data_IF_098583790819
#
_entry.id   IF_098583790819
#
_cell.length_a   1.000
_cell.length_b   1.000
_cell.length_c   1.000
_cell.angle_alpha   90.00
_cell.angle_beta   90.00
_cell.angle_gamma   90.00
#
_symmetry.space_group_name_H-M   'P 1'
#
loop_
_entity.id
_entity.type
_entity.pdbx_description
1 polymer ?
#
# COMPACT_ATOMS: atom_id res chain seq x y z
N UNK A 1 -8.89 -11.83 13.68
CA UNK A 1 -10.00 -11.64 12.67
C UNK A 1 -9.27 -11.44 11.46
N UNK A 2 -8.22 -10.87 11.25
CA UNK A 2 -7.31 -10.66 10.52
C UNK A 2 -6.74 -12.27 9.33
N UNK A 3 -6.30 -13.04 10.40
CA UNK A 3 -5.59 -14.31 9.84
C UNK A 3 -6.58 -15.07 8.71
N UNK A 4 -8.06 -14.89 9.16
CA UNK A 4 -8.93 -15.62 8.86
C UNK A 4 -9.00 -14.96 7.53
N UNK A 5 -9.06 -14.15 6.99
CA UNK A 5 -9.18 -13.09 5.94
C UNK A 5 -8.00 -13.38 5.22
N UNK A 6 -6.93 -13.20 5.48
CA UNK A 6 -5.46 -13.60 4.80
C UNK A 6 -5.61 -15.20 4.58
N UNK A 7 -5.82 -15.84 4.91
CA UNK A 7 -6.20 -17.19 4.71
C UNK A 7 -7.40 -17.37 3.24
N UNK A 8 -8.09 -16.82 3.71
CA UNK A 8 -9.82 -16.90 2.85
C UNK A 8 -8.89 -16.53 1.00
N UNK A 9 -7.68 -15.19 1.08
CA UNK A 9 -7.10 -14.50 0.52
C UNK A 9 -6.38 -15.54 -0.78
N UNK A 10 -5.37 -16.14 0.49
CA UNK A 10 -4.18 -17.23 0.12
C UNK A 10 -4.90 -18.20 -0.80
N UNK A 11 -6.21 -18.60 -0.16
CA UNK A 11 -6.74 -19.94 -0.68
C UNK A 11 -7.25 -19.89 -1.74
N UNK A 12 -7.98 -18.51 -1.90
CA UNK A 12 -8.48 -18.14 -3.98
C UNK A 12 -7.26 -18.22 -4.57
N UNK A 13 -6.24 -17.16 -4.00
CA UNK A 13 -5.08 -17.38 -4.51
C UNK A 13 -4.47 -18.54 -5.34
N UNK A 14 -4.34 -19.72 -4.49
CA UNK A 14 -4.08 -20.86 -4.86
C UNK A 14 -4.97 -21.48 -5.69
N UNK A 15 -5.99 -21.20 -5.78
CA UNK A 15 -7.10 -22.26 -6.37
C UNK A 15 -6.92 -21.64 -7.89
N UNK A 16 -6.83 -20.14 -7.88
CA UNK A 16 -6.49 -19.83 -9.17
C UNK A 16 -5.48 -19.96 -9.89
N UNK A 17 -4.60 -20.38 -9.32
CA UNK A 17 -2.73 -20.50 -9.69
C UNK A 17 -2.26 -19.10 -9.89
N UNK A 18 -2.70 -18.61 -8.86
CA UNK A 18 -1.92 -16.96 -8.44
C UNK A 18 -1.33 -17.01 -7.39
N UNK A 19 0.17 -16.83 -7.56
CA UNK A 19 0.93 -16.37 -6.50
C UNK A 19 1.18 -16.15 -5.27
N UNK A 20 0.20 -16.30 -4.27
CA UNK A 20 0.33 -15.34 -2.74
C UNK A 20 1.31 -15.37 -2.13
N UNK A 21 1.87 -14.54 -1.88
CA UNK A 21 2.92 -14.07 -0.71
C UNK A 21 2.87 -12.81 -0.05
N UNK A 22 3.16 -13.08 1.16
CA UNK A 22 3.13 -12.29 2.34
C UNK A 22 4.03 -11.34 2.71
N UNK A 23 3.72 -10.37 2.58
CA UNK A 23 4.50 -8.95 2.93
C UNK A 23 5.00 -8.45 4.39
N UNK A 24 5.92 -8.30 4.96
CA UNK A 24 5.73 -7.26 6.17
C UNK A 24 5.77 -5.65 5.90
N UNK A 25 4.32 -5.05 6.42
CA UNK A 25 3.93 -3.98 6.31
C UNK A 25 4.58 -2.21 7.17
N UNK A 26 5.35 -2.77 7.76
CA UNK A 26 6.18 -1.83 8.33
C UNK A 26 6.28 -0.43 7.38
N UNK A 27 6.26 0.68 8.12
CA UNK A 27 6.46 2.35 7.72
C UNK A 27 5.96 1.95 6.47
N UNK A 28 5.05 1.39 5.62
CA UNK A 28 4.43 1.23 4.34
C UNK A 28 3.39 2.76 4.53
N UNK A 29 2.88 2.84 5.38
CA UNK A 29 1.62 4.10 5.40
C UNK A 29 2.31 5.36 5.87
N UNK A 30 3.51 5.53 6.43
CA UNK A 30 4.29 6.24 6.25
C UNK A 30 5.41 6.76 5.39
N UNK A 31 6.45 5.85 5.03
CA UNK A 31 7.37 6.41 3.74
C UNK A 31 6.32 6.93 3.12
N UNK A 32 7.14 8.35 1.58
CA UNK A 32 6.43 8.68 0.33
C UNK A 32 6.84 7.52 -0.53
N UNK A 33 6.00 6.67 -1.38
CA UNK A 33 6.19 6.17 -2.46
C UNK A 33 6.95 7.20 -3.66
N UNK A 34 6.26 8.18 -3.60
CA UNK A 34 6.65 9.52 -5.01
C UNK A 34 8.14 9.94 -4.62
N UNK A 35 8.84 10.22 -3.49
CA UNK A 35 9.82 10.19 -2.91
C UNK A 35 10.89 9.39 -3.02
N UNK A 36 10.10 7.71 -3.04
CA UNK A 36 11.22 6.72 -3.09
C UNK A 36 12.10 6.60 -1.49
N UNK A 37 11.08 6.98 -0.60
CA UNK A 37 11.97 7.05 0.73
C UNK A 37 11.71 5.34 1.13
N UNK A 38 12.87 5.48 1.78
CA UNK A 38 13.87 4.06 2.41
C UNK A 38 12.54 3.08 3.34
N UNK A 39 12.21 1.33 2.76
CA UNK A 39 11.69 0.94 3.75
C UNK A 39 12.44 0.47 4.74
N UNK A 40 12.61 1.08 5.81
CA UNK A 40 12.97 -0.40 6.87
C UNK A 40 12.24 -1.43 7.15
N UNK A 41 12.84 -2.44 7.78
CA UNK A 41 11.67 -3.93 8.32
C UNK A 41 11.98 -3.04 9.83
N UNK A 42 10.87 -3.11 10.13
CA UNK A 42 11.29 -2.71 12.02
C UNK A 42 11.45 -4.31 12.81
N UNK A 43 12.56 -3.96 13.92
CA UNK A 43 12.49 -4.54 14.80
C UNK A 43 12.65 -4.31 16.25
N UNK A 44 12.67 -5.29 16.81
CA UNK A 44 12.56 -4.54 18.51
C UNK A 44 13.96 -4.16 18.81
N UNK A 45 15.05 -4.96 18.21
CA UNK A 45 16.33 -4.19 18.72
C UNK A 45 16.90 -2.68 18.00
N UNK A 46 15.87 -2.76 17.13
CA UNK A 46 16.11 -1.37 16.49
C UNK A 46 15.90 0.18 17.25
N UNK A 47 16.85 0.65 17.32
CA UNK A 47 16.50 2.10 17.97
C UNK A 47 16.64 3.24 16.93
N UNK A 48 16.68 3.04 15.85
CA UNK A 48 16.81 4.17 15.01
C UNK A 48 15.32 4.89 14.91
N UNK A 49 15.52 6.40 14.58
CA UNK A 49 14.33 7.00 14.28
C UNK A 49 14.82 7.28 13.16
N UNK A 50 13.48 6.96 12.08
CA UNK A 50 13.01 7.04 10.75
C UNK A 50 12.12 8.06 10.56
N UNK A 51 12.83 8.95 9.44
CA UNK A 51 12.25 10.18 8.87
C UNK A 51 11.62 9.90 7.72
N UNK A 52 10.10 10.41 7.15
CA UNK A 52 10.39 10.02 5.90
C UNK A 52 9.59 11.55 5.38
N UNK A 53 10.29 11.68 4.23
CA UNK A 53 10.05 12.99 3.32
C UNK A 53 8.28 13.44 2.82
N UNK A 54 7.63 12.50 3.42
CA UNK A 54 6.11 12.69 2.98
C UNK A 54 5.38 12.47 4.45
N UNK A 55 4.31 12.52 3.99
CA UNK A 55 3.05 12.19 5.32
C UNK A 55 1.71 12.24 5.23
N UNK A 56 0.86 11.61 5.56
CA UNK A 56 -0.47 10.88 5.95
C UNK A 56 -0.88 12.53 6.35
N UNK A 57 -2.18 13.47 5.48
CA UNK A 57 -2.78 14.30 5.91
C UNK A 57 -4.13 13.72 6.71
N UNK A 58 -4.98 12.84 5.62
CA UNK A 58 -5.92 12.56 6.59
C UNK A 58 -6.55 11.41 5.89
N UNK A 59 -7.30 10.77 6.42
CA UNK A 59 -7.91 9.53 5.67
C UNK A 59 -7.86 9.48 4.23
N UNK A 60 -7.55 8.83 3.22
CA UNK A 60 -7.45 8.45 1.94
C UNK A 60 -6.97 10.08 1.18
N UNK A 61 -5.87 10.79 2.36
CA UNK A 61 -5.26 11.43 1.66
C UNK A 61 -3.48 11.44 2.00
N UNK A 62 -2.59 11.58 1.13
CA UNK A 62 -0.98 11.58 1.30
C UNK A 62 -0.30 12.54 0.61
N UNK A 63 0.20 13.32 1.29
CA UNK A 63 1.59 14.28 0.40
C UNK A 63 2.77 14.07 0.73
N UNK A 64 3.25 13.90 -0.25
CA UNK A 64 5.08 13.99 -0.58
C UNK A 64 5.19 15.33 -0.28
N UNK A 65 6.62 15.27 -0.42
CA UNK A 65 7.84 16.26 0.19
C UNK A 65 8.34 17.61 -0.90
N UNK A 66 6.88 17.18 -2.10
CA UNK A 66 7.01 18.61 -3.56
C UNK A 66 5.74 18.57 -2.85
N UNK A 67 4.82 18.44 -2.49
CA UNK A 67 3.28 19.05 -1.94
C UNK A 67 2.65 17.83 -2.79
N UNK A 68 2.69 16.93 -3.96
CA UNK A 68 2.29 16.18 -4.63
C UNK A 68 1.09 14.95 -3.45
N UNK A 69 -0.24 15.54 -4.03
CA UNK A 69 -0.69 14.35 -2.98
C UNK A 69 -1.29 13.44 -3.60
N UNK A 70 -1.68 12.04 -3.30
CA UNK A 70 -1.93 10.65 -3.81
C UNK A 70 -3.18 10.41 -2.67
N UNK A 71 -3.45 9.31 -3.06
CA UNK A 71 -4.78 8.75 -2.14
C UNK A 71 -3.81 7.64 -1.11
N UNK A 72 -4.33 8.20 0.26
CA UNK A 72 -3.25 7.17 0.98
C UNK A 72 -3.06 5.60 1.02
N UNK A 73 -4.28 4.85 0.80
CA UNK A 73 -3.80 3.93 0.40
C UNK A 73 -3.40 3.38 -1.07
N UNK A 74 -3.40 4.31 -1.82
CA UNK A 74 -2.30 3.61 -3.10
C UNK A 74 -0.59 3.80 -2.44
N UNK A 75 -0.20 4.84 -1.88
CA UNK A 75 1.07 5.07 -1.32
C UNK A 75 1.18 3.77 -0.75
N UNK A 76 0.30 3.24 0.29
CA UNK A 76 0.41 2.09 1.23
C UNK A 76 0.77 0.80 0.18
N UNK A 77 -0.22 0.82 -0.54
CA UNK A 77 -0.12 -0.52 -1.62
C UNK A 77 1.35 -0.77 -2.45
N UNK A 78 1.59 0.56 -2.87
CA UNK A 78 2.78 0.77 -3.59
C UNK A 78 3.88 0.58 -3.36
N UNK A 79 3.65 0.99 -1.66
CA UNK A 79 5.12 0.64 -0.31
C UNK A 79 4.99 -0.63 -0.33
N UNK A 80 4.24 -1.19 -0.23
CA UNK A 80 4.26 -2.76 -0.17
C UNK A 80 4.71 -3.50 -0.88
N UNK A 81 4.24 -2.95 -2.32
CA UNK A 81 4.72 -4.09 -3.72
C UNK A 81 6.48 -3.24 -4.00
N UNK A 82 7.03 -2.21 -3.73
CA UNK A 82 8.50 -2.32 -3.51
C UNK A 82 9.13 -2.70 -2.59
N UNK A 83 8.65 -3.07 -1.28
CA UNK A 83 9.15 -3.36 -0.05
C UNK A 83 9.27 -5.16 -0.66
N UNK A 84 8.34 -5.91 -1.54
CA UNK A 84 7.99 -7.02 -1.98
C UNK A 84 9.50 -7.79 -2.66
N UNK A 85 10.32 -6.42 -3.08
CA UNK A 85 10.99 -6.86 -4.59
C UNK A 85 11.10 -7.59 -5.71
N UNK A 86 9.56 -8.17 -5.94
CA UNK A 86 9.25 -8.93 -6.50
C UNK A 86 9.13 -8.11 -7.96
N UNK A 87 8.89 -6.66 -7.71
CA UNK A 87 8.16 -5.44 -9.17
C UNK A 87 9.23 -4.86 -9.47
N UNK A 88 9.78 -4.49 -10.65
CA UNK A 88 10.66 -2.98 -10.81
C UNK A 88 9.30 -2.55 -11.42
N UNK A 89 9.29 -1.42 -10.52
CA UNK A 89 8.60 -0.62 -11.42
C UNK A 89 9.60 0.45 -12.51
N UNK A 90 8.99 0.85 -13.33
CA UNK A 90 9.49 2.18 -14.05
C UNK A 90 9.34 3.37 -13.62
N UNK A 91 10.63 4.09 -14.18
CA UNK A 91 10.92 5.31 -13.15
C UNK A 91 9.89 6.33 -14.04
N UNK A 92 8.98 6.71 -14.57
CA UNK A 92 7.86 7.28 -15.53
C UNK A 92 6.51 7.15 -15.19
N UNK A 93 6.62 6.01 -14.29
CA UNK A 93 5.35 5.21 -13.74
C UNK A 93 4.15 6.71 -13.15
N UNK A 94 3.09 6.34 -13.81
CA UNK A 94 2.20 7.57 -13.04
C UNK A 94 1.00 7.50 -12.62
N UNK A 95 0.87 7.65 -11.34
CA UNK A 95 -0.14 7.33 -10.11
C UNK A 95 -1.15 8.07 -10.89
N UNK A 96 -1.74 7.39 -11.38
CA UNK A 96 -3.68 7.80 -11.44
C UNK A 96 -4.44 8.36 -10.59
N UNK A 97 -5.06 9.33 -10.43
CA UNK A 97 -6.12 9.54 -9.17
C UNK A 97 -7.54 8.73 -9.44
N UNK A 98 -7.90 7.56 -8.73
CA UNK A 98 -9.28 7.08 -9.03
C UNK A 98 -10.57 7.83 -9.18
N UNK A 99 -10.97 7.54 -10.08
CA UNK A 99 -12.35 8.08 -10.64
C UNK A 99 -13.23 7.24 -9.58
N UNK A 100 -14.74 8.31 -9.69
CA UNK A 100 -15.46 8.01 -8.49
C UNK A 100 -16.24 7.47 -9.36
N UNK A 101 -16.60 5.83 -8.90
CA UNK A 101 -17.57 5.37 -9.45
C UNK A 101 -18.59 5.31 -8.83
N UNK A 102 -19.79 6.03 -9.60
CA UNK A 102 -21.49 6.00 -8.92
C UNK A 102 -21.95 4.21 -9.08
N UNK A 103 -21.37 3.70 -7.76
CA UNK A 103 -22.07 1.91 -7.67
C UNK A 103 -23.23 2.11 -7.61
N UNK A 104 -24.29 1.70 -8.59
CA UNK A 104 -25.66 1.94 -8.45
C UNK A 104 -25.62 0.31 -6.64
N UNK A 105 -26.05 1.22 -5.46
CA UNK A 105 -26.43 0.62 -4.53
C UNK A 105 -27.35 -1.03 -4.74
N UNK A 106 -26.72 -1.41 -3.91
CA UNK A 106 -27.32 -3.21 -4.46
C UNK A 106 -28.76 -3.17 -3.82
N UNK A 107 -29.86 -3.54 -4.88
CA UNK A 107 -30.73 -3.88 -3.91
C UNK A 107 -30.38 -4.38 -2.70
N UNK A 108 -31.46 -4.61 -1.99
CA UNK A 108 -31.17 -5.49 -0.89
C UNK A 108 -31.81 -6.13 -0.96
N UNK A 109 -31.25 -7.55 -1.31
CA UNK A 109 -31.96 -9.00 -1.26
C UNK A 109 -32.63 -9.22 -0.05
N UNK A 110 -34.13 -9.04 -0.34
CA UNK A 110 -35.09 -9.42 1.20
C UNK A 110 -35.07 -10.90 1.51
#
# INVERSE_FOLDING_TARGET
PFQKLISAIENKCLKEGIRFLRQEESYTSKASFLDRDILPVWSKDDKASYHFSGKRITRGLYQSKSGKCIHADINGALNTLIKSGIVKLEENFQIKTPNLLYVQKRKAVA
#
